data_IF_993239518450
#
_entry.id   IF_993239518450
#
_cell.length_a   1.000
_cell.length_b   1.000
_cell.length_c   1.000
_cell.angle_alpha   90.00
_cell.angle_beta   90.00
_cell.angle_gamma   90.00
#
_symmetry.space_group_name_H-M   'P 1'
#
loop_
_entity.id
_entity.type
_entity.pdbx_description
1 polymer ?
#
# COMPACT_ATOMS: atom_id res chain seq x y z
N UNK A 1 -38.89 51.60 16.59
CA UNK A 1 -39.23 49.66 16.04
C UNK A 1 -38.32 49.51 15.12
N UNK A 2 -39.19 49.40 13.61
CA UNK A 2 -38.52 49.31 12.00
C UNK A 2 -36.71 49.26 11.81
N UNK A 3 -36.52 50.20 12.36
CA UNK A 3 -34.95 50.44 12.46
C UNK A 3 -34.18 48.97 13.27
N UNK A 4 -34.92 48.51 13.91
CA UNK A 4 -34.04 48.08 15.48
C UNK A 4 -34.52 46.40 14.78
N UNK A 5 -35.62 46.01 14.00
CA UNK A 5 -36.36 44.99 13.18
C UNK A 5 -34.96 44.74 11.66
N UNK A 6 -35.02 45.86 11.17
CA UNK A 6 -33.92 45.32 9.86
C UNK A 6 -32.57 45.24 10.32
N UNK A 7 -32.27 46.02 11.34
CA UNK A 7 -30.82 45.75 12.11
C UNK A 7 -30.18 44.00 12.50
N UNK A 8 -31.35 43.70 13.05
CA UNK A 8 -31.27 42.12 13.51
C UNK A 8 -31.49 41.53 12.38
N UNK A 9 -32.20 41.46 11.02
CA UNK A 9 -31.81 40.66 10.01
C UNK A 9 -30.77 41.02 9.07
N UNK A 10 -30.28 42.04 9.27
CA UNK A 10 -29.05 42.18 8.19
C UNK A 10 -28.35 41.67 9.03
N UNK A 11 -27.96 41.55 10.52
CA UNK A 11 -26.75 40.98 11.29
C UNK A 11 -26.83 39.45 11.01
N UNK A 12 -28.05 38.91 11.40
CA UNK A 12 -28.41 37.42 10.97
C UNK A 12 -28.38 37.12 9.87
N UNK A 13 -28.44 38.49 8.40
CA UNK A 13 -28.11 37.69 6.81
C UNK A 13 -26.83 37.29 6.89
N UNK A 14 -25.88 38.38 7.42
CA UNK A 14 -24.23 38.80 7.60
C UNK A 14 -23.65 37.36 8.50
N UNK A 15 -24.43 36.46 9.36
CA UNK A 15 -23.96 35.58 10.02
C UNK A 15 -24.26 34.18 9.24
N UNK A 16 -25.44 33.93 8.63
CA UNK A 16 -25.51 33.30 7.78
C UNK A 16 -24.56 32.84 6.49
N UNK A 17 -24.09 34.41 5.68
CA UNK A 17 -23.43 34.48 4.98
C UNK A 17 -22.11 34.15 5.14
N UNK A 18 -21.32 34.20 6.28
CA UNK A 18 -20.47 33.44 7.02
C UNK A 18 -20.45 32.14 7.68
N UNK A 19 -20.91 31.68 6.76
CA UNK A 19 -20.76 29.91 6.94
C UNK A 19 -20.17 29.24 6.27
N UNK A 20 -18.92 30.28 6.40
CA UNK A 20 -18.05 29.35 4.93
C UNK A 20 -17.37 28.12 5.66
N UNK A 21 -18.32 26.86 4.89
CA UNK A 21 -17.99 25.30 5.08
C UNK A 21 -16.49 25.22 4.92
N UNK A 22 -15.65 25.03 6.56
CA UNK A 22 -14.05 25.09 6.32
C UNK A 22 -14.58 23.47 5.83
N UNK A 23 -13.98 23.90 4.43
CA UNK A 23 -14.26 22.04 3.70
C UNK A 23 -12.86 22.01 3.65
N UNK A 24 -12.32 21.12 4.16
CA UNK A 24 -10.79 20.64 3.94
C UNK A 24 -10.54 20.12 2.18
N UNK A 25 -9.32 20.47 2.09
CA UNK A 25 -9.06 20.30 0.50
C UNK A 25 -8.53 18.88 0.50
N UNK A 26 -9.25 17.70 -0.44
CA UNK A 26 -9.04 16.72 -0.74
C UNK A 26 -7.03 16.83 -1.24
N UNK A 27 -6.16 15.69 -0.94
CA UNK A 27 -4.70 15.48 -0.70
C UNK A 27 -4.77 14.06 -0.81
N UNK A 28 -4.29 13.44 -2.27
CA UNK A 28 -4.03 12.43 -3.41
C UNK A 28 -2.12 12.35 -2.55
N UNK A 29 -1.79 10.78 -1.66
CA UNK A 29 -0.77 10.44 -1.89
C UNK A 29 -0.29 9.18 -2.44
N UNK A 30 0.92 9.63 -3.46
CA UNK A 30 1.38 8.89 -4.42
C UNK A 30 3.20 8.25 -3.46
N UNK A 31 2.75 6.99 -3.44
CA UNK A 31 4.14 6.27 -2.06
C UNK A 31 5.03 6.79 -3.49
N UNK A 32 6.31 6.55 -3.04
CA UNK A 32 7.49 6.45 -3.94
C UNK A 32 7.20 5.02 -4.19
N UNK A 33 8.99 4.72 -4.77
CA UNK A 33 9.46 3.31 -4.79
C UNK A 33 9.73 2.49 -3.66
N UNK A 34 9.02 1.07 -3.80
CA UNK A 34 9.05 0.13 -2.48
C UNK A 34 8.44 1.26 -1.29
N UNK A 35 7.44 2.04 -0.96
CA UNK A 35 6.75 2.34 -0.47
C UNK A 35 5.08 1.79 -0.09
N UNK A 36 5.22 0.92 -0.66
CA UNK A 36 3.34 0.59 -0.69
C UNK A 36 4.03 -1.18 -0.23
N UNK A 37 3.03 -1.68 0.89
CA UNK A 37 2.84 -2.97 0.78
C UNK A 37 2.39 -4.02 -0.27
N UNK A 38 3.05 -4.76 -0.73
CA UNK A 38 2.69 -5.67 -1.58
C UNK A 38 2.73 -7.34 -1.34
N UNK A 39 1.50 -7.80 -1.55
CA UNK A 39 0.99 -9.52 -1.78
C UNK A 39 1.33 -10.11 -2.76
N UNK A 40 1.77 -11.33 -2.41
CA UNK A 40 2.11 -12.32 -3.26
C UNK A 40 1.26 -13.84 -3.03
N UNK A 41 0.42 -14.14 -4.20
CA UNK A 41 0.35 -15.93 -3.96
C UNK A 41 0.71 -16.95 -4.88
N UNK A 42 1.50 -17.61 -4.40
CA UNK A 42 1.40 -18.75 -5.62
C UNK A 42 0.78 -20.16 -5.77
N UNK A 43 0.59 -20.14 -7.14
CA UNK A 43 -0.33 -21.14 -7.48
C UNK A 43 1.22 -21.89 -8.44
N UNK A 44 1.12 -23.51 -7.98
CA UNK A 44 2.23 -24.21 -8.45
C UNK A 44 3.30 -23.57 -9.32
N UNK A 45 4.07 -22.36 -8.40
CA UNK A 45 5.05 -21.45 -8.82
C UNK A 45 6.42 -22.89 -9.24
N UNK A 46 6.67 -22.65 -10.60
CA UNK A 46 8.37 -23.60 -10.67
C UNK A 46 9.87 -22.94 -10.04
N UNK A 47 10.13 -23.06 -8.93
CA UNK A 47 11.48 -22.47 -8.55
C UNK A 47 12.57 -23.49 -8.84
N UNK A 48 13.54 -22.70 -8.90
CA UNK A 48 14.90 -23.52 -9.52
C UNK A 48 15.70 -24.26 -7.82
N UNK A 49 15.06 -23.25 -6.72
CA UNK A 49 15.63 -23.47 -5.52
C UNK A 49 14.49 -24.57 -4.33
N UNK A 50 14.66 -26.45 -4.19
CA UNK A 50 13.95 -27.10 -3.41
C UNK A 50 13.05 -26.74 -2.54
N UNK A 51 13.58 -25.11 -1.51
CA UNK A 51 13.09 -25.11 -0.18
C UNK A 51 12.04 -24.10 -1.01
N UNK A 52 11.62 -23.62 -2.13
CA UNK A 52 11.28 -22.41 -2.44
C UNK A 52 9.57 -22.44 -2.09
N UNK A 53 9.07 -22.30 -1.34
CA UNK A 53 7.14 -22.47 -1.59
C UNK A 53 6.39 -22.42 -2.77
N UNK A 54 5.81 -23.46 -3.42
CA UNK A 54 5.54 -23.56 -4.73
C UNK A 54 3.91 -23.37 -4.57
N UNK A 55 3.38 -23.27 -3.34
CA UNK A 55 1.76 -22.78 -3.24
C UNK A 55 1.82 -22.15 -2.04
N UNK A 56 1.09 -20.69 -2.27
CA UNK A 56 0.74 -19.88 -1.20
C UNK A 56 -0.31 -19.25 -0.83
N UNK A 57 -1.56 -19.13 -0.50
CA UNK A 57 -2.81 -18.07 -0.04
C UNK A 57 -1.44 -16.85 -0.10
N UNK A 58 -2.22 -15.08 -0.16
CA UNK A 58 -2.06 -14.30 -0.35
C UNK A 58 -1.16 -14.02 1.22
N UNK A 59 -0.08 -13.43 0.87
CA UNK A 59 1.07 -13.44 2.37
C UNK A 59 1.93 -11.74 1.78
N UNK A 60 2.38 -11.53 2.67
CA UNK A 60 2.94 -10.36 2.55
C UNK A 60 4.69 -10.25 2.47
N UNK A 61 4.46 -10.08 0.75
CA UNK A 61 5.84 -10.07 0.15
C UNK A 61 6.76 -8.95 0.11
N UNK A 62 6.44 -7.96 0.30
CA UNK A 62 7.04 -6.72 0.39
C UNK A 62 6.10 -5.44 1.28
N UNK A 63 7.10 -5.34 2.40
CA UNK A 63 7.92 -5.03 3.19
C UNK A 63 8.12 -6.52 4.15
N UNK A 64 8.45 -7.53 4.12
CA UNK A 64 8.61 -8.15 5.43
C UNK A 64 10.13 -8.97 5.49
N UNK A 65 10.53 -9.11 6.76
CA UNK A 65 11.30 -9.11 6.93
C UNK A 65 12.05 -10.54 6.75
N UNK A 66 11.29 -11.29 7.39
CA UNK A 66 11.40 -13.15 6.98
C UNK A 66 11.55 -13.29 5.71
N UNK A 67 10.72 -12.68 4.51
CA UNK A 67 11.26 -12.37 3.33
C UNK A 67 12.37 -12.04 2.81
N UNK A 68 13.11 -11.05 3.41
CA UNK A 68 14.39 -10.59 3.00
C UNK A 68 15.72 -11.50 3.59
N UNK A 69 15.37 -12.64 4.84
CA UNK A 69 16.50 -12.92 5.59
C UNK A 69 17.33 -13.87 4.06
N UNK A 70 18.63 -14.01 4.42
CA UNK A 70 19.53 -14.80 3.21
C UNK A 70 18.78 -16.09 2.80
N UNK A 71 18.16 -16.97 3.65
CA UNK A 71 18.04 -17.83 2.86
C UNK A 71 16.67 -17.88 2.05
N UNK A 72 15.87 -17.01 2.30
CA UNK A 72 14.54 -16.62 1.71
C UNK A 72 15.15 -15.66 0.41
N UNK A 73 16.13 -14.92 0.64
CA UNK A 73 16.14 -13.65 -0.60
C UNK A 73 16.26 -14.66 -1.87
N UNK A 74 16.72 -15.28 -2.42
CA UNK A 74 16.86 -16.79 -3.51
C UNK A 74 15.04 -16.60 -4.07
N UNK A 75 14.29 -17.31 -3.07
CA UNK A 75 12.79 -17.28 -2.97
C UNK A 75 11.73 -15.75 -3.54
N UNK A 76 12.69 -14.84 -2.86
CA UNK A 76 12.16 -13.58 -2.63
C UNK A 76 12.52 -12.76 -3.90
N UNK A 77 13.68 -13.03 -4.80
CA UNK A 77 13.78 -12.77 -6.20
C UNK A 77 13.08 -13.23 -6.92
N UNK A 78 12.99 -14.63 -7.16
CA UNK A 78 11.90 -15.30 -7.66
C UNK A 78 10.77 -15.15 -8.16
N UNK A 79 10.22 -14.80 -7.31
CA UNK A 79 8.90 -14.21 -6.85
C UNK A 79 8.88 -12.90 -7.39
N UNK A 80 9.46 -12.01 -7.78
CA UNK A 80 9.59 -10.55 -7.40
C UNK A 80 10.15 -10.44 -8.90
N UNK A 81 10.56 -11.24 -9.26
CA UNK A 81 11.10 -10.86 -10.96
C UNK A 81 10.37 -10.70 -12.18
N UNK A 82 10.07 -9.84 -12.72
CA UNK A 82 9.44 -9.48 -13.74
C UNK A 82 10.14 -10.14 -15.37
N UNK A 83 9.52 -11.04 -16.02
CA UNK A 83 9.78 -11.03 -17.24
C UNK A 83 9.78 -10.39 -18.46
N UNK A 84 10.28 -9.86 -19.09
CA UNK A 84 10.09 -9.01 -20.13
C UNK A 84 10.11 -9.73 -21.74
N UNK A 85 9.42 -9.45 -22.11
CA UNK A 85 9.19 -10.26 -23.88
C UNK A 85 9.54 -9.35 -24.77
N UNK A 86 10.52 -9.18 -25.56
CA UNK A 86 10.82 -8.62 -25.95
C UNK A 86 9.98 -8.55 -27.70
N UNK A 87 9.22 -9.20 -27.89
CA UNK A 87 8.08 -9.43 -29.01
C UNK A 87 7.11 -8.29 -29.10
N UNK A 88 6.96 -8.20 -27.54
CA UNK A 88 5.48 -7.45 -27.08
C UNK A 88 5.74 -6.07 -26.87
N UNK A 89 6.81 -5.23 -26.40
CA UNK A 89 7.67 -4.18 -25.91
C UNK A 89 6.51 -3.34 -24.65
N UNK A 90 6.02 -4.38 -24.65
CA UNK A 90 4.58 -3.12 -23.49
C UNK A 90 4.35 -3.50 -22.05
N UNK A 91 5.00 -4.76 -22.23
CA UNK A 91 4.36 -5.62 -20.91
C UNK A 91 5.32 -6.75 -20.32
N UNK A 92 5.53 -6.37 -18.99
CA UNK A 92 6.28 -7.97 -18.32
C UNK A 92 5.45 -8.45 -17.80
N UNK A 93 5.52 -9.60 -17.55
CA UNK A 93 4.96 -10.72 -16.67
C UNK A 93 5.77 -11.11 -15.24
N UNK A 94 4.63 -11.12 -14.74
CA UNK A 94 5.02 -11.97 -13.28
C UNK A 94 5.75 -13.58 -13.52
N UNK A 95 6.94 -14.03 -12.79
CA UNK A 95 6.92 -15.12 -12.89
C UNK A 95 5.43 -16.34 -12.93
N UNK A 96 5.44 -17.40 -14.07
CA UNK A 96 4.69 -18.58 -13.99
C UNK A 96 4.04 -19.29 -12.63
N UNK A 97 2.73 -18.87 -12.25
CA UNK A 97 2.09 -19.39 -11.07
C UNK A 97 2.50 -18.36 -9.94
N UNK A 98 2.94 -16.78 -10.15
CA UNK A 98 2.78 -15.61 -9.31
C UNK A 98 1.93 -14.81 -9.80
N UNK A 99 1.03 -14.65 -8.57
CA UNK A 99 0.08 -13.21 -8.52
C UNK A 99 0.90 -12.04 -7.62
N UNK A 100 0.87 -11.07 -7.64
CA UNK A 100 1.28 -9.83 -7.01
C UNK A 100 0.29 -8.85 -7.00
N UNK A 101 -0.86 -8.12 -5.75
CA UNK A 101 -1.00 -7.29 -5.61
C UNK A 101 -1.08 -5.84 -4.30
N UNK A 102 -1.39 -4.99 -4.67
CA UNK A 102 -1.01 -4.10 -3.60
C UNK A 102 -2.19 -4.45 -2.54
N UNK A 103 -1.55 -4.72 -1.24
CA UNK A 103 -1.82 -5.29 0.15
C UNK A 103 -3.51 -5.32 0.43
N UNK A 104 -4.24 -5.88 0.37
CA UNK A 104 -5.94 -5.83 1.05
C UNK A 104 -6.93 -5.31 -0.88
N UNK A 105 -6.15 -5.48 -1.63
CA UNK A 105 -6.79 -4.22 -2.62
C UNK A 105 -6.85 -3.14 -2.24
N UNK A 106 -6.14 -2.32 -1.72
CA UNK A 106 -6.39 -1.33 -0.46
C UNK A 106 -6.43 0.31 -1.76
N UNK A 107 -6.51 0.24 -2.35
CA UNK A 107 -7.02 1.65 -4.05
C UNK A 107 -7.42 2.42 -3.29
N UNK A 108 -6.98 3.56 -2.78
CA UNK A 108 -8.06 5.05 -2.47
C UNK A 108 -8.27 4.43 -1.19
N UNK A 109 -6.85 4.09 -0.09
CA UNK A 109 -6.56 3.70 1.11
C UNK A 109 -5.55 3.92 1.61
N UNK A 110 -5.24 3.99 2.84
CA UNK A 110 -3.99 4.42 3.56
C UNK A 110 -3.60 2.87 3.96
N UNK A 111 -3.50 1.81 4.12
CA UNK A 111 -3.24 0.77 5.10
C UNK A 111 -2.15 -0.05 4.29
N UNK A 112 -2.03 0.04 2.56
CA UNK A 112 -0.90 -0.02 1.89
C UNK A 112 0.40 1.28 2.29
N UNK A 113 0.11 2.06 2.72
CA UNK A 113 1.19 3.31 2.56
C UNK A 113 1.64 3.36 4.00
N UNK A 114 0.60 3.68 4.90
CA UNK A 114 0.47 4.46 6.41
C UNK A 114 1.77 3.18 6.97
N UNK A 115 2.11 1.75 6.83
CA UNK A 115 3.36 1.03 7.32
C UNK A 115 3.67 0.30 6.56
N UNK A 116 5.25 0.36 5.85
CA UNK A 116 5.26 -0.73 5.41
C UNK A 116 5.44 -1.93 5.31
N UNK A 117 5.82 -2.45 6.76
CA UNK A 117 5.82 -3.94 7.53
C UNK A 117 4.90 -3.93 8.77
N UNK A 118 4.72 -5.23 8.81
CA UNK A 118 3.77 -5.34 9.80
C UNK A 118 4.83 -4.96 11.70
N UNK A 119 6.19 -5.68 11.66
CA UNK A 119 6.90 -5.09 12.45
C UNK A 119 7.07 -3.54 12.71
N UNK A 120 6.65 -3.26 14.27
CA UNK A 120 7.07 -2.26 14.60
C UNK A 120 8.62 -1.87 15.69
N UNK A 121 9.53 -1.67 14.48
CA UNK A 121 10.84 -1.15 14.26
C UNK A 121 11.30 -0.59 15.71
N UNK A 122 10.61 0.46 16.25
CA UNK A 122 10.78 1.22 16.84
C UNK A 122 10.63 0.22 18.68
N UNK A 123 9.39 -0.39 18.70
CA UNK A 123 9.05 -0.87 20.01
C UNK A 123 9.88 -2.90 20.23
N UNK A 124 10.14 -3.20 18.89
CA UNK A 124 10.70 -4.26 18.60
C UNK A 124 12.11 -4.97 19.39
N UNK A 125 12.34 -5.10 20.08
CA UNK A 125 13.84 -5.95 20.79
C UNK A 125 13.98 -7.06 19.58
N UNK A 126 14.29 -7.02 18.88
CA UNK A 126 15.05 -7.78 17.70
C UNK A 126 16.03 -8.26 17.61
N UNK A 127 16.34 -9.71 18.79
CA UNK A 127 17.34 -10.23 19.29
C UNK A 127 17.03 -11.17 18.31
N UNK A 128 17.74 -10.92 16.72
CA UNK A 128 18.07 -12.25 16.35
C UNK A 128 19.17 -13.39 16.84
N UNK A 129 18.72 -14.27 17.55
CA UNK A 129 19.68 -15.58 17.70
C UNK A 129 19.62 -16.73 16.53
N UNK A 130 20.76 -15.37 15.60
CA UNK A 130 20.65 -16.91 14.95
C UNK A 130 21.58 -18.21 14.97
#
# INVERSE_FOLDING_TARGET
MLKMITCTISVVIILILKIQSFTLKPILIFPGYAGTKLEARLTNMKSKHWYCNKNSDWFLIWFNIFEELPFKMNCFKEIMTIHYNNKNYTHGTNTPGVEIRVFNDSFGRLDAIEKISYYDFENSNLIINL
#
